data_IF_906637959923
#
_entry.id   IF_906637959923
#
_cell.length_a   1.000
_cell.length_b   1.000
_cell.length_c   1.000
_cell.angle_alpha   90.00
_cell.angle_beta   90.00
_cell.angle_gamma   90.00
#
_symmetry.space_group_name_H-M   'P 1'
#
loop_
_entity.id
_entity.type
_entity.pdbx_description
1 polymer ?
#
# COMPACT_ATOMS: atom_id res chain seq x y z
N UNK A 1 6.25 15.30 -24.25
CA UNK A 1 7.70 14.92 -24.05
C UNK A 1 7.68 13.96 -22.98
N UNK A 2 8.22 12.70 -22.57
CA UNK A 2 7.99 12.37 -21.60
C UNK A 2 8.88 12.78 -20.10
N UNK A 3 7.79 12.12 -19.22
CA UNK A 3 8.07 13.04 -17.93
C UNK A 3 9.31 12.13 -17.10
N UNK A 4 10.71 13.01 -16.59
CA UNK A 4 11.60 11.57 -15.80
C UNK A 4 10.71 11.54 -14.80
N UNK A 5 11.83 10.06 -14.78
CA UNK A 5 11.00 9.43 -13.02
C UNK A 5 11.99 10.63 -11.89
N UNK A 6 13.07 10.89 -11.84
CA UNK A 6 12.97 12.34 -10.87
C UNK A 6 11.53 13.19 -10.75
N UNK A 7 10.95 13.38 -12.06
CA UNK A 7 9.90 14.74 -11.89
C UNK A 7 9.21 14.36 -11.45
N UNK A 8 8.73 12.75 -11.72
CA UNK A 8 7.22 11.98 -11.41
C UNK A 8 7.14 11.97 -10.14
N UNK A 9 8.61 11.76 -9.42
CA UNK A 9 8.87 11.13 -8.02
C UNK A 9 8.60 12.70 -7.43
N UNK A 10 9.24 13.67 -7.60
CA UNK A 10 8.78 14.86 -7.21
C UNK A 10 7.60 15.02 -6.85
N UNK A 11 6.60 15.18 -8.36
CA UNK A 11 5.13 15.32 -8.05
C UNK A 11 4.29 14.81 -7.52
N UNK A 12 4.83 13.44 -7.62
CA UNK A 12 3.67 12.53 -6.46
C UNK A 12 3.68 12.93 -4.86
N UNK A 13 5.22 13.07 -4.87
CA UNK A 13 5.41 13.47 -3.05
C UNK A 13 5.27 14.34 -2.76
N UNK A 14 4.84 15.14 -3.63
CA UNK A 14 4.27 16.50 -3.27
C UNK A 14 2.90 16.66 -3.20
N UNK A 15 2.26 15.20 -3.30
CA UNK A 15 0.60 15.38 -3.35
C UNK A 15 0.02 15.27 -2.07
N UNK A 16 -0.39 16.33 -0.96
CA UNK A 16 -0.46 16.09 -0.14
C UNK A 16 -1.95 15.52 0.48
N UNK A 17 -2.62 15.48 -0.36
CA UNK A 17 -3.96 13.82 -0.07
C UNK A 17 -3.95 13.34 -1.24
N UNK A 18 -4.27 12.07 -1.06
CA UNK A 18 -4.67 11.27 -2.30
C UNK A 18 -5.47 9.82 -1.45
N UNK A 19 -6.64 8.95 -2.14
CA UNK A 19 -7.33 8.05 -2.28
C UNK A 19 -7.23 6.99 -3.42
N UNK A 20 -6.92 5.74 -2.65
CA UNK A 20 -7.00 5.15 -4.12
C UNK A 20 -7.70 3.71 -3.41
N UNK A 21 -8.86 3.51 -4.46
CA UNK A 21 -10.01 2.32 -3.93
C UNK A 21 -9.44 1.43 -4.99
N UNK A 22 -9.67 -0.24 -4.11
CA UNK A 22 -9.23 -1.16 -5.20
C UNK A 22 -9.94 -2.56 -4.13
N UNK A 23 -9.00 -3.54 -4.72
CA UNK A 23 -9.19 -4.68 -4.32
C UNK A 23 -8.04 -5.24 -4.30
N UNK A 24 -7.82 -5.74 -2.92
CA UNK A 24 -6.66 -6.69 -2.35
C UNK A 24 -6.61 -8.61 -2.38
N UNK A 25 -5.52 -9.28 -2.65
CA UNK A 25 -5.72 -10.60 -2.73
C UNK A 25 -3.77 -10.86 -2.21
N UNK A 26 -4.48 -11.39 -1.24
CA UNK A 26 -2.87 -12.33 -0.45
C UNK A 26 -3.09 -13.58 -0.33
N UNK A 27 -1.95 -14.11 -0.60
CA UNK A 27 -1.03 -15.73 -0.56
C UNK A 27 -0.22 -15.55 0.10
N UNK A 28 -0.25 -16.78 0.76
CA UNK A 28 1.01 -17.58 1.53
C UNK A 28 0.99 -18.81 1.27
N UNK A 29 2.14 -19.74 1.83
CA UNK A 29 2.01 -21.28 1.99
C UNK A 29 0.98 -21.54 2.74
N UNK A 30 0.17 -20.92 3.24
CA UNK A 30 -0.41 -22.17 4.30
C UNK A 30 -2.26 -21.58 4.22
N UNK A 31 -2.24 -20.24 3.67
CA UNK A 31 -3.82 -19.38 3.68
C UNK A 31 -3.37 -18.32 2.14
N UNK A 32 -4.61 -17.55 2.55
CA UNK A 32 -5.18 -16.79 1.26
C UNK A 32 -6.69 -15.92 1.37
N UNK A 33 -6.80 -15.06 0.74
CA UNK A 33 -8.01 -14.24 0.94
C UNK A 33 -7.51 -12.92 0.56
N UNK A 34 -9.19 -12.23 0.27
CA UNK A 34 -9.03 -11.41 -0.86
C UNK A 34 -10.34 -10.62 -0.25
N UNK A 35 -10.18 -8.64 -0.79
CA UNK A 35 -10.61 -8.28 0.21
C UNK A 35 -10.73 -6.70 -0.74
N UNK A 36 -11.87 -5.93 -0.74
CA UNK A 36 -12.01 -4.45 -0.98
C UNK A 36 -10.92 -3.48 0.32
N UNK A 37 -10.31 -2.77 -0.74
CA UNK A 37 -9.40 -1.49 0.16
C UNK A 37 -9.73 -0.51 -0.47
N UNK A 38 -9.86 0.04 0.44
CA UNK A 38 -9.88 1.89 0.31
C UNK A 38 -8.79 2.56 1.49
N UNK A 39 -7.74 3.29 0.36
CA UNK A 39 -6.90 4.01 1.59
C UNK A 39 -7.01 5.76 1.00
N UNK A 40 -6.98 6.10 2.30
CA UNK A 40 -6.81 7.43 2.35
C UNK A 40 -5.72 7.92 2.80
N UNK A 41 -4.90 8.84 2.17
CA UNK A 41 -3.56 9.11 2.83
C UNK A 41 -3.75 10.50 2.57
N UNK A 42 -3.69 11.57 3.90
CA UNK A 42 -3.31 12.77 4.29
C UNK A 42 -1.83 13.13 4.96
N UNK A 43 -1.11 13.75 4.71
CA UNK A 43 -0.03 13.61 5.15
C UNK A 43 0.82 12.82 5.20
N UNK A 44 1.29 12.54 6.51
CA UNK A 44 1.80 10.90 7.29
C UNK A 44 0.69 10.19 7.53
N UNK A 45 -0.57 10.51 7.56
CA UNK A 45 -1.75 9.93 8.48
C UNK A 45 -2.53 9.32 6.87
N UNK A 46 -3.16 7.87 7.79
CA UNK A 46 -3.71 7.20 6.71
C UNK A 46 -5.09 6.70 7.16
N UNK A 47 -6.24 6.42 6.75
CA UNK A 47 -7.47 5.78 7.09
C UNK A 47 -7.20 5.02 5.93
N UNK A 48 -7.34 3.54 6.52
CA UNK A 48 -7.48 2.21 5.72
C UNK A 48 -8.38 1.54 6.06
N UNK A 49 -9.49 1.17 4.86
CA UNK A 49 -10.52 0.31 5.04
C UNK A 49 -10.21 -1.13 4.25
N UNK A 50 -10.27 -2.12 5.25
CA UNK A 50 -10.44 -3.65 4.44
C UNK A 50 -11.24 -4.22 4.92
N UNK A 51 -12.24 -4.64 3.54
CA UNK A 51 -13.33 -5.38 4.57
C UNK A 51 -13.14 -6.96 2.94
N UNK A 52 -13.47 -7.95 3.54
CA UNK A 52 -13.67 -9.29 3.18
C UNK A 52 -13.09 -10.63 4.07
N UNK A 53 -12.71 -11.65 3.27
CA UNK A 53 -12.23 -12.35 4.55
C UNK A 53 -10.61 -12.81 4.62
N UNK A 54 -10.19 -11.14 5.13
CA UNK A 54 -9.19 -11.30 5.80
C UNK A 54 -9.15 -11.93 7.11
N UNK A 55 -9.21 -12.59 7.80
CA UNK A 55 -9.82 -13.28 8.87
C UNK A 55 -10.58 -12.44 9.50
N UNK A 56 -11.55 -12.66 9.49
CA UNK A 56 -13.54 -12.89 9.55
C UNK A 56 -13.83 -11.34 10.16
N UNK A 57 -13.52 -10.31 8.89
CA UNK A 57 -14.34 -9.35 8.50
C UNK A 57 -13.65 -8.02 7.99
N UNK A 58 -14.47 -7.26 8.30
CA UNK A 58 -13.86 -5.75 7.90
C UNK A 58 -13.19 -5.04 9.52
N UNK A 59 -12.16 -4.05 8.54
CA UNK A 59 -11.02 -3.60 9.67
C UNK A 59 -11.30 -1.78 9.36
N UNK A 60 -11.36 -0.94 9.99
CA UNK A 60 -11.00 0.21 9.77
C UNK A 60 -9.69 0.60 10.65
N UNK A 61 -8.54 1.15 10.10
CA UNK A 61 -7.49 1.49 10.68
C UNK A 61 -6.96 2.62 10.56
N UNK A 62 -6.96 3.37 11.52
CA UNK A 62 -6.13 5.02 11.47
C UNK A 62 -5.14 4.83 12.13
N UNK A 63 -3.94 5.61 11.04
CA UNK A 63 -2.67 5.13 10.97
C UNK A 63 -2.16 6.69 10.84
N UNK A 64 -1.09 7.27 12.13
CA UNK A 64 -0.23 8.11 12.15
C UNK A 64 1.08 7.78 12.78
N UNK A 65 2.04 8.63 12.26
CA UNK A 65 3.45 7.75 12.71
C UNK A 65 3.43 7.68 14.49
N UNK A 66 4.02 6.57 15.03
CA UNK A 66 4.21 6.31 15.97
C UNK A 66 2.45 5.77 16.80
N UNK A 67 1.99 5.39 16.04
CA UNK A 67 0.46 5.12 16.64
C UNK A 67 -0.59 4.47 16.06
N UNK A 68 -1.42 3.51 16.02
CA UNK A 68 -2.23 3.17 15.18
C UNK A 68 -3.75 2.01 15.65
N UNK A 69 -4.83 2.88 15.40
CA UNK A 69 -5.92 2.17 16.01
C UNK A 69 -6.85 1.73 14.50
N UNK A 70 -7.04 0.24 15.54
CA UNK A 70 -8.14 -0.43 14.63
C UNK A 70 -9.36 -0.55 15.30
N UNK A 71 -10.55 -0.63 14.79
CA UNK A 71 -11.96 -0.77 14.83
C UNK A 71 -11.89 -2.21 13.77
N UNK A 72 -12.32 -2.90 14.47
CA UNK A 72 -12.63 -4.36 13.45
C UNK A 72 -14.72 -3.90 13.94
N UNK A 73 -15.16 -4.85 12.94
CA UNK A 73 -16.76 -4.87 12.81
C UNK A 73 -17.36 -5.80 13.89
N UNK A 74 -18.29 -4.89 14.21
CA UNK A 74 -18.72 -5.71 15.37
C UNK A 74 -17.83 -5.53 16.98
N UNK A 75 -16.83 -5.27 16.85
CA UNK A 75 -16.21 -4.56 18.11
C UNK A 75 -16.47 -3.21 18.88
N UNK A 76 -16.22 -3.75 20.31
CA UNK A 76 -17.00 -2.59 20.90
C UNK A 76 -16.20 -1.29 21.33
N UNK A 77 -14.81 -2.07 21.21
CA UNK A 77 -13.65 -0.68 21.40
C UNK A 77 -12.56 -0.98 20.16
N UNK A 78 -11.65 0.12 20.20
CA UNK A 78 -10.66 -0.03 19.01
C UNK A 78 -9.32 -0.51 20.06
N UNK A 79 -8.82 -1.39 18.89
CA UNK A 79 -7.65 -1.54 19.33
C UNK A 79 -6.24 -1.03 19.10
N UNK A 80 -5.37 -0.55 20.37
CA UNK A 80 -3.93 0.67 19.88
C UNK A 80 -3.00 -0.06 20.19
N UNK A 81 -2.24 0.58 18.94
CA UNK A 81 -0.76 0.16 19.29
C UNK A 81 -0.50 1.61 19.07
N UNK A 82 0.89 1.49 19.78
CA UNK A 82 1.81 2.55 20.37
C UNK A 82 3.25 1.98 19.92
N UNK A 83 4.05 3.04 19.31
CA UNK A 83 5.50 3.10 18.90
C UNK A 83 5.58 3.26 17.47
N UNK A 84 6.79 2.91 17.15
CA UNK A 84 7.62 2.90 15.63
C UNK A 84 7.17 1.85 14.92
N UNK A 85 6.47 0.85 15.51
CA UNK A 85 6.61 -0.97 15.00
C UNK A 85 4.83 -1.11 14.83
N UNK A 86 3.52 0.06 15.45
CA UNK A 86 2.91 -0.31 15.44
C UNK A 86 1.49 -1.01 14.67
N UNK A 87 2.09 -0.63 13.32
CA UNK A 87 1.56 -1.49 12.19
C UNK A 87 2.22 -2.43 11.76
N UNK A 88 3.23 -3.41 11.76
CA UNK A 88 4.04 -4.43 11.67
C UNK A 88 3.23 -5.06 13.08
N UNK A 89 3.49 -4.66 14.44
CA UNK A 89 2.57 -5.42 15.26
C UNK A 89 1.03 -5.88 15.33
N UNK A 90 0.71 -4.97 14.48
CA UNK A 90 -0.83 -5.38 14.03
C UNK A 90 -0.72 -5.98 13.38
N UNK A 91 -0.28 -6.45 12.07
CA UNK A 91 -0.29 -7.22 11.37
C UNK A 91 0.16 -8.62 11.73
N UNK A 92 1.04 -8.68 12.24
CA UNK A 92 1.29 -9.95 12.79
C UNK A 92 0.62 -11.04 13.71
N UNK A 93 -0.11 -9.72 14.82
CA UNK A 93 -0.88 -10.32 15.61
C UNK A 93 -2.31 -10.48 15.20
N UNK A 94 -3.12 -9.85 14.49
CA UNK A 94 -4.22 -10.03 13.69
C UNK A 94 -4.20 -10.58 12.19
N UNK A 95 -3.25 -10.40 11.31
CA UNK A 95 -3.43 -11.06 10.24
C UNK A 95 -2.46 -12.50 10.28
N UNK A 96 -1.41 -12.43 11.26
CA UNK A 96 -0.50 -13.58 11.36
C UNK A 96 0.67 -13.37 10.35
N UNK A 97 0.87 -11.63 9.19
CA UNK A 97 2.08 -11.75 8.68
C UNK A 97 2.57 -10.33 8.61
N UNK A 98 3.88 -10.47 8.37
CA UNK A 98 4.35 -9.31 8.20
C UNK A 98 4.35 -8.16 7.00
N UNK A 99 4.31 -7.01 6.90
CA UNK A 99 4.36 -6.64 5.79
C UNK A 99 5.11 -5.12 5.96
N UNK A 100 5.66 -4.48 5.52
CA UNK A 100 6.51 -3.09 5.77
C UNK A 100 5.33 -2.04 5.20
N UNK A 101 4.48 -1.13 6.03
CA UNK A 101 3.40 -0.60 6.06
C UNK A 101 3.87 0.68 5.70
N UNK A 102 4.72 0.91 5.73
CA UNK A 102 5.26 2.35 5.60
C UNK A 102 5.80 2.80 4.55
N UNK A 103 6.17 1.56 3.91
CA UNK A 103 6.49 1.50 2.64
C UNK A 103 5.81 1.71 1.57
N UNK A 104 4.41 1.13 1.91
CA UNK A 104 3.36 0.82 1.26
C UNK A 104 2.58 1.92 0.18
N UNK A 105 2.80 3.36 1.43
CA UNK A 105 2.13 4.31 0.51
C UNK A 105 2.76 5.05 -0.91
N UNK A 106 3.77 4.73 -0.60
CA UNK A 106 5.14 5.13 -1.70
C UNK A 106 4.46 3.92 -2.78
N UNK A 107 4.78 2.57 -2.91
CA UNK A 107 4.42 1.59 -3.85
C UNK A 107 3.47 1.73 -4.53
N UNK A 108 1.80 1.89 -3.95
CA UNK A 108 1.06 2.19 -4.20
C UNK A 108 0.90 3.46 -5.34
N UNK A 109 1.44 4.54 -4.96
CA UNK A 109 1.91 5.66 -6.35
C UNK A 109 2.45 5.30 -6.80
N UNK A 110 3.41 4.06 -7.34
CA UNK A 110 4.48 3.61 -8.07
C UNK A 110 5.94 4.47 -7.61
N UNK A 111 6.14 4.40 -6.45
CA UNK A 111 7.31 5.10 -5.81
C UNK A 111 8.05 4.34 -4.85
N UNK A 112 9.33 4.19 -4.56
CA UNK A 112 10.28 3.78 -3.81
C UNK A 112 10.10 4.19 -2.61
N UNK A 113 9.84 3.96 -1.46
CA UNK A 113 9.82 4.57 -0.20
C UNK A 113 11.59 5.34 0.29
N UNK A 114 11.33 6.52 0.41
CA UNK A 114 12.71 7.58 0.15
C UNK A 114 13.64 7.25 1.17
N UNK A 115 13.39 6.34 2.60
CA UNK A 115 13.76 6.06 3.61
C UNK A 115 14.63 5.05 3.56
N UNK A 116 15.30 3.97 2.51
CA UNK A 116 15.38 3.04 2.26
C UNK A 116 16.49 2.75 0.89
N UNK A 117 17.47 1.96 0.78
CA UNK A 117 17.86 2.19 -0.62
C UNK A 117 17.16 1.37 -1.44
N UNK A 118 16.77 1.43 -3.00
CA UNK A 118 15.94 1.10 -3.32
C UNK A 118 16.34 0.26 -5.15
N UNK A 119 16.50 -0.93 -5.79
CA UNK A 119 16.42 -1.24 -7.62
C UNK A 119 15.20 -0.82 -7.74
N UNK A 120 16.10 0.13 -8.68
CA UNK A 120 14.08 0.51 -9.73
C UNK A 120 14.37 0.51 -11.00
N UNK A 121 13.70 -0.18 -12.01
CA UNK A 121 13.37 -0.38 -13.57
C UNK A 121 12.51 0.54 -13.78
N UNK A 122 12.76 1.52 -14.66
CA UNK A 122 11.40 2.49 -15.45
C UNK A 122 11.17 2.31 -16.68
N UNK A 123 10.12 2.50 -17.50
CA UNK A 123 9.67 2.41 -18.52
C UNK A 123 10.42 3.60 -18.80
N UNK A 124 10.02 4.10 -20.51
CA UNK A 124 10.15 5.13 -21.05
C UNK A 124 9.33 6.55 -20.72
N UNK A 125 8.68 6.37 -20.02
CA UNK A 125 7.62 7.14 -19.37
C UNK A 125 8.05 7.84 -18.06
N UNK A 126 9.31 7.01 -17.28
CA UNK A 126 9.87 7.09 -16.14
C UNK A 126 8.87 6.68 -14.90
N UNK A 127 7.74 5.29 -15.09
CA UNK A 127 6.86 4.89 -14.35
C UNK A 127 7.58 3.59 -13.98
N UNK A 128 8.16 3.43 -12.63
CA UNK A 128 8.13 2.09 -11.88
C UNK A 128 7.60 0.81 -12.86
N UNK A 129 8.94 -0.28 -13.54
CA UNK A 129 7.87 -1.67 -13.80
C UNK A 129 8.35 -2.41 -12.89
N UNK A 130 10.20 -2.81 -12.31
CA UNK A 130 9.84 -3.54 -11.36
C UNK A 130 10.68 -2.63 -9.86
N UNK A 131 10.52 -2.60 -8.39
CA UNK A 131 11.30 -2.26 -7.74
C UNK A 131 11.52 -3.30 -6.58
N UNK A 132 12.83 -3.10 -6.30
CA UNK A 132 12.97 -4.66 -4.99
C UNK A 132 13.36 -3.34 -3.92
N UNK A 133 13.00 -3.47 -3.15
CA UNK A 133 13.39 -2.15 -1.80
C UNK A 133 13.36 -3.20 -0.52
N UNK A 134 14.27 -3.55 0.57
CA UNK A 134 14.05 -4.13 1.76
C UNK A 134 13.27 -5.47 1.88
N UNK A 135 14.08 -6.19 0.98
CA UNK A 135 13.61 -7.36 0.88
C UNK A 135 12.45 -7.75 -0.01
N UNK A 136 11.65 -7.13 -0.77
CA UNK A 136 10.23 -7.18 -1.29
C UNK A 136 10.71 -6.58 -3.19
N UNK A 137 9.99 -7.25 -3.92
CA UNK A 137 9.11 -7.26 -5.05
C UNK A 137 8.33 -6.88 -5.32
N UNK A 138 8.22 -5.73 -5.83
CA UNK A 138 7.49 -4.76 -6.17
C UNK A 138 7.17 -5.05 -7.75
N UNK A 139 6.34 -5.20 -8.72
CA UNK A 139 5.97 -5.70 -10.31
C UNK A 139 4.79 -4.92 -10.31
N UNK A 140 4.76 -3.52 -11.24
CA UNK A 140 3.58 -2.81 -11.66
C UNK A 140 3.40 -3.57 -13.31
N UNK A 141 1.93 -4.26 -13.25
CA UNK A 141 1.87 -4.84 -14.11
C UNK A 141 0.71 -3.68 -15.67
N UNK A 142 0.24 -2.26 -14.60
CA UNK A 142 -0.69 -2.11 -15.60
C UNK A 142 -0.55 -0.19 -14.41
N UNK A 143 -0.43 0.21 -15.13
CA UNK A 143 -0.62 2.18 -14.64
C UNK A 143 -2.40 2.65 -15.44
N UNK A 144 -3.03 3.17 -14.63
CA UNK A 144 -4.21 3.77 -15.43
C UNK A 144 -3.90 5.51 -15.16
N UNK A 145 -4.97 6.25 -16.63
CA UNK A 145 -4.44 7.53 -16.47
C UNK A 145 -6.00 8.16 -15.41
N UNK A 146 -5.21 9.11 -14.82
CA UNK A 146 -6.07 10.05 -14.17
C UNK A 146 -5.88 11.23 -13.72
N UNK A 147 -6.93 11.48 -14.73
CA UNK A 147 -6.47 13.61 -15.26
C UNK A 147 -4.97 12.95 -16.32
N UNK A 148 -4.19 14.21 -16.02
CA UNK A 148 -2.78 14.02 -16.82
C UNK A 148 -1.94 12.96 -15.95
N UNK A 149 -2.53 12.63 -15.02
CA UNK A 149 -1.20 11.86 -14.21
C UNK A 149 -1.87 10.14 -14.30
N UNK A 150 -0.53 9.60 -14.65
CA UNK A 150 -0.20 7.50 -14.91
C UNK A 150 -0.30 7.22 -13.56
N UNK A 151 -1.28 6.51 -12.76
CA UNK A 151 -1.04 5.71 -11.60
C UNK A 151 -1.45 4.75 -11.43
N UNK A 152 -0.56 3.57 -10.65
CA UNK A 152 -0.24 2.04 -10.99
C UNK A 152 -2.13 1.80 -10.79
N UNK A 153 -2.82 0.71 -11.63
CA UNK A 153 -3.59 0.24 -11.92
C UNK A 153 -3.47 -1.46 -11.08
N UNK A 154 -2.34 -2.26 -11.36
CA UNK A 154 -2.20 -3.16 -10.72
C UNK A 154 -0.95 -3.57 -10.75
N UNK A 155 -0.88 -4.11 -9.36
CA UNK A 155 0.60 -4.47 -8.84
C UNK A 155 0.49 -5.37 -8.16
N UNK A 156 1.80 -6.06 -8.60
CA UNK A 156 2.14 -7.25 -7.61
C UNK A 156 3.19 -7.16 -6.26
N UNK A 157 3.32 -7.05 -5.09
CA UNK A 157 4.21 -7.03 -4.15
C UNK A 157 4.53 -8.96 -3.46
N UNK A 158 5.74 -8.76 -3.73
CA UNK A 158 6.35 -10.19 -3.12
C UNK A 158 7.50 -10.43 -2.37
N UNK A 159 7.07 -11.44 -1.48
CA UNK A 159 8.33 -11.52 -0.47
C UNK A 159 8.44 -13.17 -0.43
N UNK A 160 9.16 -13.67 -0.59
CA UNK A 160 9.31 -15.62 -0.03
C UNK A 160 7.72 -16.38 -0.78
N UNK A 161 7.12 -16.46 0.20
CA UNK A 161 5.82 -17.41 0.03
C UNK A 161 4.94 -15.98 -0.06
N UNK A 162 4.58 -14.92 0.65
CA UNK A 162 4.02 -14.04 0.34
C UNK A 162 3.57 -13.10 -0.74
N UNK A 163 2.46 -13.36 -1.21
CA UNK A 163 2.24 -12.49 -2.09
C UNK A 163 0.89 -11.47 -2.30
N UNK A 164 0.84 -10.46 -2.73
CA UNK A 164 0.00 -9.44 -2.24
C UNK A 164 0.01 -8.78 -3.76
N UNK A 165 -1.21 -9.04 -4.29
CA UNK A 165 -1.80 -8.56 -5.66
C UNK A 165 -2.78 -7.25 -5.25
N UNK A 166 -2.33 -6.34 -5.86
CA UNK A 166 -3.14 -4.73 -5.66
C UNK A 166 -4.47 -4.61 -6.87
N UNK A 167 -5.43 -4.46 -7.31
CA UNK A 167 -5.54 -3.59 -8.32
C UNK A 167 -6.80 -2.39 -7.62
N UNK A 168 -6.00 -1.48 -8.31
CA UNK A 168 -6.79 -0.51 -7.63
C UNK A 168 -8.10 0.24 -8.75
N UNK A 169 -8.83 0.47 -8.65
CA UNK A 169 -10.43 0.64 -9.68
C UNK A 169 -10.20 2.25 -9.73
N UNK A 170 -10.25 2.73 -8.69
CA UNK A 170 -10.16 4.64 -8.55
C UNK A 170 -9.11 5.52 -7.85
N UNK A 171 -8.62 6.04 -8.47
CA UNK A 171 -7.80 7.33 -7.52
C UNK A 171 -8.54 8.36 -7.47
N UNK A 172 -8.33 9.01 -6.59
CA UNK A 172 -9.34 10.23 -5.90
C UNK A 172 -7.95 11.17 -5.71
N UNK A 173 -7.68 12.19 -6.06
CA UNK A 173 -6.26 13.46 -6.27
C UNK A 173 -7.09 14.58 -5.55
#
# INVERSE_FOLDING_TARGET
QAESAAARQERLLGLGQWEARGRVAMKSADSGGQGSLQWLQTGSAARIRLSGPFGAGAYEINWMPGQLSVMSRGAEAALEYVGPDAAERFLAEQLGWSFPVTSIRYWLLGLADPAASAAEQSDAWGRLVELRQSGWVVRYEDYAQNDATWLPHKLVIEREDLRLRVVIDKWLL
#
